data_IF_654014883946
#
_entry.id   IF_654014883946
#
_cell.length_a   1.000
_cell.length_b   1.000
_cell.length_c   1.000
_cell.angle_alpha   90.00
_cell.angle_beta   90.00
_cell.angle_gamma   90.00
#
_symmetry.space_group_name_H-M   'P 1'
#
loop_
_entity.id
_entity.type
_entity.pdbx_description
1 polymer ?
#
# COMPACT_ATOMS: atom_id res chain seq x y z
N UNK A 1 -1.87 17.93 -25.76
CA UNK A 1 -0.49 16.89 -26.66
C UNK A 1 -0.55 15.30 -26.63
N UNK A 2 -0.64 15.28 -24.77
CA UNK A 2 -1.05 13.75 -24.72
C UNK A 2 -2.36 13.74 -23.91
N UNK A 3 -3.79 13.61 -24.95
CA UNK A 3 -5.31 13.68 -24.27
C UNK A 3 -5.02 12.92 -22.84
N UNK A 4 -6.00 12.25 -21.66
CA UNK A 4 -6.22 11.61 -21.01
C UNK A 4 -7.37 11.20 -20.58
N UNK A 5 -7.80 10.11 -20.69
CA UNK A 5 -9.30 9.96 -20.40
C UNK A 5 -9.28 9.18 -19.27
N UNK A 6 -10.44 9.60 -18.66
CA UNK A 6 -10.42 8.70 -16.75
C UNK A 6 -12.01 8.11 -16.71
N UNK A 7 -12.37 6.68 -16.31
CA UNK A 7 -13.36 6.70 -15.76
C UNK A 7 -13.80 6.86 -14.38
N UNK A 8 -14.86 7.72 -13.85
CA UNK A 8 -15.35 7.81 -12.37
C UNK A 8 -16.34 6.72 -12.09
N UNK A 9 -16.03 5.71 -11.85
CA UNK A 9 -17.27 5.12 -11.25
C UNK A 9 -17.52 5.41 -9.75
N UNK A 10 -18.20 5.78 -9.41
CA UNK A 10 -18.59 6.38 -8.42
C UNK A 10 -19.30 5.98 -6.82
N UNK A 11 -19.63 4.84 -7.34
CA UNK A 11 -20.70 3.60 -6.61
C UNK A 11 -21.68 4.17 -5.72
N UNK A 12 -22.55 5.47 -6.58
CA UNK A 12 -23.77 6.04 -5.55
C UNK A 12 -23.11 6.96 -4.64
N UNK A 13 -21.73 7.14 -4.52
CA UNK A 13 -20.71 7.09 -2.61
C UNK A 13 -21.21 8.64 -2.77
N UNK A 14 -20.52 9.60 -1.53
CA UNK A 14 -20.79 10.81 -1.29
C UNK A 14 -19.94 11.54 -2.52
N UNK A 15 -19.14 10.96 -3.19
CA UNK A 15 -18.23 11.42 -4.06
C UNK A 15 -19.05 12.40 -5.33
N UNK A 16 -20.21 11.53 -6.07
CA UNK A 16 -21.05 11.82 -6.49
C UNK A 16 -21.30 13.45 -6.24
N UNK A 17 -21.41 13.88 -5.23
CA UNK A 17 -21.68 15.15 -5.31
C UNK A 17 -20.72 16.37 -5.04
N UNK A 18 -19.05 15.92 -5.21
CA UNK A 18 -17.91 16.29 -4.58
C UNK A 18 -17.55 16.89 -6.13
N UNK A 19 -16.25 17.59 -6.13
CA UNK A 19 -15.39 18.15 -6.69
C UNK A 19 -15.53 17.60 -8.19
N UNK A 20 -15.03 16.20 -7.85
CA UNK A 20 -13.91 15.15 -8.93
C UNK A 20 -14.37 15.38 -10.55
N UNK A 21 -15.66 15.64 -11.11
CA UNK A 21 -15.98 16.23 -12.25
C UNK A 21 -15.70 16.98 -12.37
N UNK A 22 -15.41 17.97 -11.74
CA UNK A 22 -15.57 19.55 -12.35
C UNK A 22 -13.89 19.96 -12.27
N UNK A 23 -13.53 19.07 -11.00
CA UNK A 23 -11.76 19.38 -11.29
C UNK A 23 -11.24 18.55 -12.72
N UNK A 24 -11.73 17.19 -12.77
CA UNK A 24 -10.88 16.51 -13.92
C UNK A 24 -11.00 17.23 -15.19
N UNK A 25 -12.61 17.74 -15.13
CA UNK A 25 -13.01 18.64 -16.68
C UNK A 25 -12.20 20.11 -16.53
N UNK A 26 -12.28 20.41 -15.22
CA UNK A 26 -11.06 21.76 -15.49
C UNK A 26 -9.55 21.56 -15.61
N UNK A 27 -9.00 20.40 -15.76
CA UNK A 27 -7.45 20.32 -15.92
C UNK A 27 -7.71 19.86 -17.14
N UNK A 28 -8.55 19.48 -18.00
CA UNK A 28 -8.74 18.98 -19.26
C UNK A 28 -8.64 17.01 -19.25
N UNK A 29 -8.95 16.65 -18.35
CA UNK A 29 -9.32 15.16 -18.58
C UNK A 29 -10.83 15.09 -19.11
N UNK A 30 -10.71 13.90 -19.95
CA UNK A 30 -11.56 13.56 -20.43
C UNK A 30 -12.65 12.29 -19.40
N UNK A 31 -14.00 12.56 -19.15
CA UNK A 31 -14.24 12.16 -18.22
C UNK A 31 -15.78 11.21 -18.50
N UNK A 32 -15.78 10.02 -18.46
CA UNK A 32 -16.91 9.12 -18.24
C UNK A 32 -17.56 9.18 -16.44
N UNK A 33 -19.01 9.03 -16.33
CA UNK A 33 -19.34 8.68 -14.96
C UNK A 33 -19.98 7.96 -15.38
N UNK A 34 -19.74 6.85 -13.76
CA UNK A 34 -20.55 5.84 -13.55
C UNK A 34 -21.68 5.69 -12.46
N UNK A 35 -22.61 4.93 -11.93
CA UNK A 35 -23.19 5.11 -10.74
C UNK A 35 -23.00 6.39 -9.72
N UNK A 36 -23.77 7.21 -10.86
CA UNK A 36 -23.81 8.43 -10.04
C UNK A 36 -24.80 9.17 -9.39
N UNK A 37 -25.77 8.24 -8.59
CA UNK A 37 -27.43 8.61 -8.13
C UNK A 37 -26.38 8.56 -6.33
N UNK A 38 -26.50 9.58 -5.74
CA UNK A 38 -25.77 9.24 -4.58
C UNK A 38 -26.85 8.37 -3.91
N UNK A 39 -26.59 7.18 -2.86
CA UNK A 39 -27.26 6.67 -2.10
C UNK A 39 -27.66 5.48 -2.67
N UNK A 40 -27.67 5.59 -4.07
CA UNK A 40 -27.65 4.56 -4.58
C UNK A 40 -26.74 3.22 -4.77
N UNK A 41 -26.11 2.43 -3.78
CA UNK A 41 -24.71 2.15 -4.35
C UNK A 41 -24.87 0.66 -5.14
N UNK A 42 -23.73 0.71 -6.05
CA UNK A 42 -23.76 -0.48 -6.83
C UNK A 42 -23.51 -1.41 -6.51
N UNK A 43 -22.00 -1.53 -5.44
CA UNK A 43 -21.54 -2.38 -4.94
C UNK A 43 -21.10 -2.76 -3.22
N UNK A 44 -20.32 -3.12 -3.16
CA UNK A 44 -20.15 -3.13 -1.90
C UNK A 44 -18.84 -2.18 -1.17
N UNK A 45 -19.05 -1.51 -0.08
CA UNK A 45 -17.93 -0.72 0.57
C UNK A 45 -16.77 -0.48 0.27
N UNK A 46 -16.26 -2.00 0.38
CA UNK A 46 -14.52 -1.75 -0.25
C UNK A 46 -14.52 -1.82 -1.54
N UNK A 47 -13.43 -0.54 -2.02
CA UNK A 47 -13.17 -0.77 -3.19
C UNK A 47 -12.40 -1.98 -4.04
N UNK A 48 -12.29 -3.15 -3.81
CA UNK A 48 -11.42 -4.07 -3.98
C UNK A 48 -12.68 -5.02 -4.80
N UNK A 49 -11.16 -6.23 -5.37
CA UNK A 49 -12.14 -7.64 -6.37
C UNK A 49 -13.11 -7.56 -7.11
N UNK A 50 -14.16 -7.44 -6.64
CA UNK A 50 -15.57 -7.76 -7.56
C UNK A 50 -16.34 -6.27 -7.71
N UNK A 51 -15.96 -5.47 -7.01
CA UNK A 51 -16.22 -3.86 -6.24
C UNK A 51 -15.92 -2.79 -8.01
N UNK A 52 -14.46 -3.71 -8.88
CA UNK A 52 -13.94 -2.56 -9.87
C UNK A 52 -14.32 -3.29 -10.86
N UNK A 53 -15.48 -3.91 -10.70
CA UNK A 53 -15.85 -4.82 -12.27
C UNK A 53 -16.34 -4.09 -13.42
N UNK A 54 -17.41 -2.98 -13.01
CA UNK A 54 -17.86 -2.14 -13.25
C UNK A 54 -17.10 -0.99 -14.42
N UNK A 55 -16.05 -0.21 -13.60
CA UNK A 55 -15.39 0.13 -13.80
C UNK A 55 -14.29 -0.51 -15.06
N UNK A 56 -13.94 -1.53 -14.94
CA UNK A 56 -13.09 -2.63 -15.44
C UNK A 56 -13.59 -2.89 -16.76
N UNK A 57 -15.17 -3.03 -17.34
CA UNK A 57 -15.75 -3.10 -18.48
C UNK A 57 -15.91 -1.65 -18.72
N UNK A 58 -16.11 -0.77 -18.26
CA UNK A 58 -16.70 0.66 -18.75
C UNK A 58 -15.32 1.28 -19.00
N UNK A 59 -13.95 1.21 -18.46
CA UNK A 59 -13.12 1.26 -19.38
C UNK A 59 -12.49 0.55 -20.75
N UNK A 60 -12.67 -0.69 -20.51
CA UNK A 60 -12.43 -1.21 -21.66
C UNK A 60 -13.08 -1.01 -22.97
N UNK A 61 -14.63 -0.82 -22.92
CA UNK A 61 -15.20 0.01 -23.65
C UNK A 61 -14.62 1.43 -24.10
N UNK A 62 -14.73 2.36 -23.23
CA UNK A 62 -14.31 3.76 -23.40
C UNK A 62 -12.71 3.94 -24.18
N UNK A 63 -11.86 2.74 -23.36
CA UNK A 63 -10.27 2.89 -24.47
C UNK A 63 -10.56 2.70 -26.01
N UNK A 64 -11.26 0.68 -26.30
CA UNK A 64 -11.85 0.58 -27.48
C UNK A 64 -12.12 1.87 -28.39
N UNK A 65 -13.14 2.87 -27.74
CA UNK A 65 -13.49 3.91 -28.59
C UNK A 65 -12.69 4.67 -28.64
N UNK A 66 -11.81 5.09 -27.66
CA UNK A 66 -10.49 6.22 -27.86
C UNK A 66 -9.58 5.99 -26.70
N UNK A 67 -8.37 5.65 -27.70
CA UNK A 67 -7.30 5.39 -26.55
C UNK A 67 -6.87 6.22 -25.77
N UNK A 68 -7.36 7.40 -25.42
CA UNK A 68 -6.95 8.60 -24.16
C UNK A 68 -7.37 7.60 -23.28
N UNK A 69 -8.77 7.05 -23.38
CA UNK A 69 -9.35 6.42 -22.30
C UNK A 69 -7.77 5.69 -21.40
N UNK A 70 -7.63 5.78 -20.53
CA UNK A 70 -6.48 4.77 -19.96
C UNK A 70 -6.47 4.59 -18.32
N UNK A 71 -7.64 5.39 -17.73
CA UNK A 71 -7.62 5.15 -16.18
C UNK A 71 -9.03 5.04 -15.42
N UNK A 72 -9.26 4.22 -14.58
CA UNK A 72 -10.48 4.42 -13.71
C UNK A 72 -10.36 4.75 -12.41
N UNK A 73 -11.13 5.15 -11.91
CA UNK A 73 -11.44 5.55 -9.99
C UNK A 73 -12.77 4.58 -9.48
N UNK A 74 -12.50 3.97 -8.50
CA UNK A 74 -13.36 3.73 -7.80
C UNK A 74 -13.48 4.21 -6.19
N UNK A 75 -14.50 5.07 -5.96
CA UNK A 75 -14.10 5.15 -3.97
C UNK A 75 -14.97 4.21 -3.41
N UNK A 76 -15.02 4.27 -1.98
CA UNK A 76 -15.89 3.90 -1.07
C UNK A 76 -16.96 5.22 -1.11
N UNK A 77 -18.07 4.28 0.25
CA UNK A 77 -19.33 4.80 0.31
C UNK A 77 -19.25 6.58 0.72
N UNK A 78 -18.37 6.69 1.74
CA UNK A 78 -17.56 8.04 2.22
C UNK A 78 -16.86 8.55 1.26
N UNK A 79 -16.02 8.16 0.70
CA UNK A 79 -15.02 8.32 -0.49
C UNK A 79 -13.51 8.84 0.54
N UNK A 80 -13.24 8.37 1.04
CA UNK A 80 -11.97 8.91 1.81
C UNK A 80 -11.03 7.37 1.30
N UNK A 81 -11.34 6.53 1.08
CA UNK A 81 -10.30 5.41 -0.04
C UNK A 81 -11.14 5.39 -1.24
N UNK A 82 -10.27 4.49 -2.36
CA UNK A 82 -10.80 4.64 -3.77
C UNK A 82 -9.50 3.84 -4.54
N UNK A 83 -9.86 2.83 -5.23
CA UNK A 83 -8.25 2.57 -5.77
C UNK A 83 -9.21 2.42 -7.35
N UNK A 84 -7.90 1.88 -7.82
CA UNK A 84 -7.64 1.95 -9.61
C UNK A 84 -7.61 0.84 -10.48
N UNK A 85 -8.44 1.10 -11.47
CA UNK A 85 -8.23 0.48 -12.77
C UNK A 85 -7.76 0.95 -14.16
N UNK A 86 -6.04 0.40 -14.58
CA UNK A 86 -5.75 1.24 -15.69
C UNK A 86 -5.97 0.09 -16.89
N UNK A 87 -5.94 0.36 -18.27
CA UNK A 87 -5.39 -0.19 -19.39
C UNK A 87 -4.32 -0.54 -19.48
N UNK A 88 -4.14 -1.65 -19.21
CA UNK A 88 -2.81 -2.67 -20.11
C UNK A 88 -2.73 -2.88 -21.42
N UNK A 89 -1.59 -2.28 -21.97
CA UNK A 89 -1.58 -2.31 -23.46
C UNK A 89 -1.08 -3.36 -23.90
N UNK A 90 -0.14 -4.70 -23.36
CA UNK A 90 0.43 -5.63 -23.58
C UNK A 90 -0.86 -6.71 -23.39
N UNK A 91 -1.67 -6.89 -22.57
CA UNK A 91 -2.66 -7.47 -22.51
C UNK A 91 -4.07 -7.12 -22.70
N UNK A 92 -4.38 -6.01 -23.60
CA UNK A 92 -5.20 -5.64 -24.42
C UNK A 92 -6.00 -5.37 -23.23
N UNK A 93 -6.37 -5.28 -21.95
CA UNK A 93 -7.27 -5.76 -21.41
C UNK A 93 -7.58 -4.05 -20.02
N UNK A 94 -8.30 -3.46 -19.25
CA UNK A 94 -8.32 -3.17 -18.08
C UNK A 94 -7.92 -3.84 -16.88
N UNK A 95 -7.02 -3.65 -16.15
CA UNK A 95 -6.58 -4.42 -15.05
C UNK A 95 -6.65 -3.26 -13.86
N UNK A 96 -7.24 -3.72 -12.70
CA UNK A 96 -7.30 -3.74 -11.15
C UNK A 96 -6.07 -3.24 -10.66
N UNK A 97 -5.73 -2.58 -10.12
CA UNK A 97 -4.13 -2.42 -9.28
C UNK A 97 -4.37 -3.17 -7.72
N UNK A 98 -3.72 -3.14 -7.44
CA UNK A 98 -3.33 -3.76 -6.13
C UNK A 98 -3.23 -2.13 -4.71
N UNK A 99 -4.14 -2.15 -3.95
CA UNK A 99 -4.21 -1.55 -3.11
C UNK A 99 -2.89 -0.74 -2.36
N UNK A 100 -1.94 -1.79 -2.21
CA UNK A 100 -0.28 -1.08 -2.14
C UNK A 100 0.18 -0.58 -2.81
N UNK A 101 0.21 -0.92 -4.17
CA UNK A 101 0.67 -0.80 -5.73
C UNK A 101 0.31 0.84 -6.26
N UNK A 102 -1.05 0.90 -5.75
CA UNK A 102 -1.63 2.48 -5.98
C UNK A 102 -1.15 3.56 -5.18
N UNK A 103 -0.88 3.38 -4.11
CA UNK A 103 0.07 4.09 -3.14
C UNK A 103 1.15 4.41 -3.19
N UNK A 104 1.71 2.76 -3.78
CA UNK A 104 3.15 3.11 -3.97
C UNK A 104 3.39 4.19 -5.46
N UNK A 105 3.03 4.18 -6.67
CA UNK A 105 2.41 4.90 -7.21
C UNK A 105 2.73 6.71 -7.20
N UNK A 106 1.54 6.55 -6.09
CA UNK A 106 1.09 8.37 -5.65
C UNK A 106 2.76 8.29 -4.99
N UNK A 107 3.12 7.58 -3.81
CA UNK A 107 4.52 7.79 -3.82
C UNK A 107 5.80 8.71 -4.85
N UNK A 108 5.47 7.67 -5.72
CA UNK A 108 6.80 7.80 -7.00
C UNK A 108 6.57 9.04 -7.27
N UNK A 109 5.39 9.42 -7.52
CA UNK A 109 4.37 10.62 -7.94
C UNK A 109 5.23 11.75 -7.76
N UNK A 110 4.70 11.88 -6.00
CA UNK A 110 4.98 13.16 -4.98
C UNK A 110 6.41 13.33 -4.96
N UNK A 111 7.23 12.50 -4.83
CA UNK A 111 8.85 12.04 -4.53
C UNK A 111 9.44 12.68 -5.70
N UNK A 112 8.97 11.78 -7.26
CA UNK A 112 9.63 12.39 -8.09
C UNK A 112 9.20 13.93 -8.17
N UNK A 113 8.42 14.48 -8.33
CA UNK A 113 7.87 15.71 -8.28
C UNK A 113 8.39 16.72 -7.34
N UNK A 114 8.68 15.87 -5.94
CA UNK A 114 9.79 17.19 -5.15
C UNK A 114 11.41 17.12 -5.69
N UNK A 115 11.31 16.15 -6.47
CA UNK A 115 12.79 16.20 -6.89
C UNK A 115 12.60 17.06 -8.08
N UNK A 116 11.73 17.14 -9.03
CA UNK A 116 11.39 18.29 -10.31
C UNK A 116 11.40 19.86 -9.85
N UNK A 117 10.81 19.45 -8.54
CA UNK A 117 10.72 21.03 -8.19
C UNK A 117 12.04 21.71 -7.25
N UNK A 118 12.87 20.90 -7.30
CA UNK A 118 14.52 21.23 -6.34
C UNK A 118 14.23 21.36 -5.03
N UNK A 119 13.44 20.51 -4.34
CA UNK A 119 13.06 20.20 -2.55
C UNK A 119 14.80 20.20 -1.94
N UNK A 120 14.87 20.71 -1.32
CA UNK A 120 16.05 20.89 -0.68
C UNK A 120 16.00 20.01 0.72
N UNK A 121 14.96 20.40 1.27
CA UNK A 121 15.07 20.10 2.75
C UNK A 121 14.90 18.09 2.85
N UNK A 122 15.09 17.85 4.20
CA UNK A 122 14.84 16.43 4.25
C UNK A 122 13.45 15.82 4.51
N UNK A 123 13.16 14.95 3.33
CA UNK A 123 11.68 14.47 3.30
C UNK A 123 11.67 13.13 4.14
N UNK A 124 10.33 13.03 4.36
CA UNK A 124 9.90 12.13 5.02
C UNK A 124 8.47 11.70 4.27
N UNK A 125 8.35 10.64 4.15
CA UNK A 125 7.15 9.70 4.13
C UNK A 125 6.43 8.81 5.54
N UNK A 126 5.52 9.11 5.79
CA UNK A 126 4.84 8.29 6.93
C UNK A 126 3.72 7.41 6.15
N UNK A 127 3.81 5.88 6.80
CA UNK A 127 3.04 5.21 6.19
C UNK A 127 2.65 4.08 8.16
N UNK A 128 1.20 3.48 7.66
CA UNK A 128 1.28 2.27 8.71
C UNK A 128 2.05 0.81 8.65
N UNK A 129 2.36 0.38 9.69
CA UNK A 129 2.69 -0.53 9.86
C UNK A 129 2.71 -1.96 8.73
N UNK A 130 1.81 -1.86 8.54
CA UNK A 130 1.10 -2.60 7.35
C UNK A 130 1.33 -2.19 5.48
N UNK A 131 1.81 -0.72 5.88
CA UNK A 131 2.19 -0.70 4.52
C UNK A 131 3.56 -1.40 3.52
N UNK A 132 3.69 -1.87 2.25
CA UNK A 132 4.83 -2.97 1.82
C UNK A 132 6.21 -1.71 1.99
N UNK A 133 6.65 -2.46 2.32
CA UNK A 133 8.43 -2.23 2.00
C UNK A 133 8.78 -1.49 0.86
N UNK A 134 7.99 -2.25 -0.46
CA UNK A 134 7.98 -1.44 -1.84
C UNK A 134 8.06 -0.30 -1.75
N UNK A 135 7.82 0.97 -0.64
CA UNK A 135 7.85 2.36 -0.36
C UNK A 135 8.97 2.73 0.07
N UNK A 136 9.88 1.60 0.87
CA UNK A 136 11.36 1.91 1.43
C UNK A 136 12.17 2.12 0.19
N UNK A 137 12.06 0.65 -1.16
CA UNK A 137 12.60 0.87 -2.30
C UNK A 137 12.64 2.07 -2.84
N UNK A 138 11.55 2.60 -2.81
CA UNK A 138 11.35 4.14 -4.01
C UNK A 138 11.80 5.10 -2.96
N UNK A 139 11.73 5.32 -1.26
CA UNK A 139 11.75 6.70 -0.88
C UNK A 139 13.22 6.66 -0.86
N UNK A 140 14.23 5.13 -1.02
CA UNK A 140 15.50 5.48 -0.92
C UNK A 140 16.14 6.09 -2.38
N UNK A 141 16.01 6.20 -3.37
CA UNK A 141 16.68 6.51 -4.41
C UNK A 141 15.97 7.97 -4.68
N UNK A 142 15.06 8.56 -3.76
CA UNK A 142 14.67 9.96 -3.90
C UNK A 142 15.76 10.73 -2.52
N UNK A 143 16.30 9.94 -2.14
CA UNK A 143 16.42 10.41 -0.04
C UNK A 143 15.70 10.45 0.57
N UNK A 144 14.32 9.91 0.28
CA UNK A 144 13.78 9.79 1.53
C UNK A 144 13.73 9.20 2.85
N UNK A 145 13.15 9.72 3.67
CA UNK A 145 13.26 8.08 4.64
C UNK A 145 11.59 7.73 5.21
N UNK A 146 11.20 7.05 5.23
CA UNK A 146 10.03 6.32 5.56
C UNK A 146 9.80 5.92 7.18
N UNK A 147 8.71 6.51 7.62
CA UNK A 147 8.54 6.83 9.16
C UNK A 147 7.16 5.72 8.84
N UNK A 148 6.90 4.52 10.24
CA UNK A 148 5.88 3.65 10.31
C UNK A 148 5.46 4.43 11.76
N UNK A 149 3.56 4.02 11.81
CA UNK A 149 3.10 4.17 12.84
C UNK A 149 1.96 3.44 12.75
N UNK A 150 1.46 2.73 13.84
CA UNK A 150 0.29 1.68 13.81
C UNK A 150 -0.65 2.52 12.95
N UNK A 151 -1.55 0.93 12.44
CA UNK A 151 -2.80 1.37 11.80
C UNK A 151 -3.52 1.93 11.94
N UNK A 152 -3.53 3.16 11.25
CA UNK A 152 -5.31 3.98 11.86
C UNK A 152 -4.38 5.60 10.94
N UNK A 153 -4.99 6.11 10.32
CA UNK A 153 -5.20 7.60 9.37
C UNK A 153 -4.48 8.40 10.67
N UNK A 154 -5.65 8.73 11.95
CA UNK A 154 -4.79 9.87 12.78
C UNK A 154 -3.35 9.60 13.37
N UNK A 155 -3.03 8.31 13.54
CA UNK A 155 -1.20 8.26 13.40
C UNK A 155 -0.52 8.58 12.77
N UNK A 156 -0.82 8.55 11.55
CA UNK A 156 0.11 8.29 10.44
C UNK A 156 -0.12 10.17 10.34
N UNK A 157 -1.25 10.62 10.36
CA UNK A 157 -1.17 12.24 10.46
C UNK A 157 -0.74 12.92 11.17
N UNK A 158 -0.73 12.58 12.84
CA UNK A 158 -0.01 12.98 13.79
C UNK A 158 1.32 12.98 13.59
N UNK A 159 1.84 11.76 13.14
CA UNK A 159 3.57 11.41 12.90
C UNK A 159 4.01 12.70 11.85
N UNK A 160 3.36 12.61 10.75
CA UNK A 160 3.78 13.41 9.99
C UNK A 160 3.44 15.04 10.60
N UNK A 161 2.73 15.63 11.11
CA UNK A 161 3.23 16.98 11.88
C UNK A 161 3.85 17.48 12.57
N UNK A 162 4.80 15.90 13.33
CA UNK A 162 5.61 15.64 14.35
C UNK A 162 7.08 16.28 13.52
N UNK A 163 7.06 15.36 12.36
CA UNK A 163 7.96 14.99 11.61
C UNK A 163 7.84 17.05 10.95
N UNK A 164 7.00 16.99 9.95
CA UNK A 164 7.24 18.65 9.72
C UNK A 164 7.62 19.85 10.72
N UNK A 165 7.18 19.82 11.93
CA UNK A 165 7.40 20.81 13.14
C UNK A 165 9.45 20.32 13.24
N UNK A 166 9.56 19.03 12.81
CA UNK A 166 11.08 19.06 13.29
C UNK A 166 11.82 19.16 11.75
N UNK A 167 11.36 20.07 10.97
CA UNK A 167 11.95 20.70 9.90
C UNK A 167 12.00 19.66 8.53
N UNK A 168 11.23 18.43 8.65
CA UNK A 168 11.38 17.34 7.48
C UNK A 168 10.03 18.35 6.79
N UNK A 169 10.48 17.91 5.12
CA UNK A 169 9.20 17.96 4.26
C UNK A 169 8.53 16.94 4.05
N UNK A 170 7.42 16.46 4.19
CA UNK A 170 6.53 15.83 4.58
C UNK A 170 5.49 15.93 3.56
N UNK A 171 5.67 15.55 2.28
CA UNK A 171 4.29 15.65 1.10
C UNK A 171 2.93 14.73 0.92
N UNK A 172 3.79 13.23 1.23
CA UNK A 172 2.90 12.01 1.00
C UNK A 172 2.76 11.44 2.58
N UNK A 173 1.69 11.19 2.43
CA UNK A 173 1.42 9.78 3.87
C UNK A 173 0.23 8.98 3.66
N UNK A 174 -0.07 8.03 4.39
CA UNK A 174 -1.21 7.36 4.20
C UNK A 174 -1.21 5.73 4.68
N UNK A 175 -2.27 5.13 4.19
CA UNK A 175 -1.64 4.01 4.50
C UNK A 175 -1.60 2.92 3.18
N UNK A 176 -1.04 2.29 2.63
CA UNK A 176 -0.65 1.62 1.74
C UNK A 176 -1.39 0.14 1.46
N UNK A 177 -1.85 -0.50 2.65
CA UNK A 177 -2.61 -1.66 2.98
C UNK A 177 -3.94 -1.53 2.56
N UNK A 178 -4.58 -0.17 2.38
CA UNK A 178 -5.92 0.13 2.22
C UNK A 178 -5.74 1.01 0.57
N UNK A 179 -4.38 1.72 0.31
CA UNK A 179 -4.38 1.98 -1.04
C UNK A 179 -4.36 3.62 -0.26
N UNK A 180 -5.15 3.97 0.48
CA UNK A 180 -5.06 5.57 1.23
C UNK A 180 -4.10 6.30 0.86
N UNK A 181 -4.25 7.48 -0.01
CA UNK A 181 -2.88 8.34 -0.11
C UNK A 181 -3.79 9.39 0.58
N UNK A 182 -2.88 10.30 1.33
CA UNK A 182 -3.23 11.92 1.73
C UNK A 182 -1.87 12.74 1.14
N UNK A 183 -2.19 13.28 0.83
CA UNK A 183 -1.24 14.20 -0.21
C UNK A 183 -1.83 15.73 0.95
N UNK A 184 -0.26 16.34 1.02
CA UNK A 184 -0.48 17.92 1.90
C UNK A 184 -1.08 18.97 0.91
N UNK A 185 -1.65 19.91 1.61
CA UNK A 185 -2.33 20.05 3.00
C UNK A 185 -3.52 19.40 3.23
N UNK A 186 -3.67 18.12 2.62
CA UNK A 186 -5.27 17.19 3.57
C UNK A 186 -4.20 16.54 4.57
N UNK A 187 -5.62 16.19 5.17
CA UNK A 187 -5.05 15.43 6.35
C UNK A 187 -6.70 14.03 6.43
N UNK A 188 -6.76 13.79 5.52
CA UNK A 188 -8.28 12.89 5.25
C UNK A 188 -7.36 12.09 3.87
N UNK A 189 -7.88 11.13 3.89
CA UNK A 189 -7.16 9.86 2.38
C UNK A 189 -8.58 10.69 1.59
N UNK A 190 -8.07 10.92 0.75
CA UNK A 190 -8.84 11.50 -0.49
C UNK A 190 -8.11 10.65 -2.53
N UNK A 191 -9.30 9.67 -2.67
CA UNK A 191 -8.89 9.13 -3.91
C UNK A 191 -8.61 10.39 -5.22
N UNK A 192 -9.08 11.85 -4.77
CA UNK A 192 -9.02 12.28 -5.90
C UNK A 192 -7.11 12.96 -5.74
N UNK A 193 -6.54 13.10 -4.61
CA UNK A 193 -5.19 13.19 -4.13
C UNK A 193 -4.85 12.11 -4.94
N UNK A 194 -5.08 11.12 -5.05
CA UNK A 194 -4.27 9.62 -5.78
C UNK A 194 -4.48 9.71 -7.30
N UNK A 195 -6.01 10.51 -8.01
CA UNK A 195 -5.62 10.37 -9.13
C UNK A 195 -4.92 11.98 -9.57
N UNK A 196 -4.80 13.02 -8.79
CA UNK A 196 -4.10 13.81 -9.51
C UNK A 196 -2.38 13.50 -8.96
N UNK A 197 -2.00 12.54 -8.48
CA UNK A 197 -1.00 11.90 -8.32
C UNK A 197 -0.09 11.08 -9.83
N UNK A 198 -1.61 10.39 -10.38
CA UNK A 198 -1.25 9.26 -11.56
C UNK A 198 -1.07 10.45 -12.24
N UNK A 199 -2.07 11.12 -12.88
CA UNK A 199 -2.11 12.80 -13.74
C UNK A 199 -0.51 13.13 -13.54
N UNK A 200 -0.26 13.76 -12.70
CA UNK A 200 1.24 14.33 -12.81
C UNK A 200 2.34 13.42 -13.32
N UNK A 201 2.43 12.36 -12.88
CA UNK A 201 3.43 11.26 -13.03
C UNK A 201 3.07 11.08 -14.62
N UNK A 202 2.29 11.06 -15.23
CA UNK A 202 1.60 10.24 -16.47
C UNK A 202 1.84 11.50 -17.38
N UNK A 203 2.00 12.98 -17.38
CA UNK A 203 1.17 14.17 -17.82
C UNK A 203 2.19 15.48 -17.48
N UNK A 204 2.41 15.09 -16.25
CA UNK A 204 3.05 16.98 -16.50
C UNK A 204 4.96 16.80 -16.67
N UNK A 205 5.24 17.68 -17.26
CA UNK A 205 6.32 18.29 -17.95
C UNK A 205 6.31 18.18 -19.36
N UNK A 206 7.55 18.20 -19.74
CA UNK A 206 7.69 17.87 -21.54
C UNK A 206 8.54 16.38 -21.45
N UNK A 207 7.50 15.56 -22.19
CA UNK A 207 8.20 14.03 -22.58
C UNK A 207 8.83 13.84 -23.62
N UNK A 208 9.07 15.00 -24.32
CA UNK A 208 9.80 14.96 -25.79
C UNK A 208 11.31 15.40 -25.05
N UNK A 209 11.09 16.48 -24.21
CA UNK A 209 12.58 16.47 -23.52
C UNK A 209 13.28 15.75 -22.44
N UNK A 210 12.04 14.87 -22.56
CA UNK A 210 12.48 14.02 -20.71
C UNK A 210 12.18 14.74 -19.52
N UNK A 211 12.14 15.71 -19.81
CA UNK A 211 11.34 16.87 -18.27
C UNK A 211 10.20 16.75 -17.52
N UNK A 212 10.17 15.17 -17.56
CA UNK A 212 9.16 14.44 -16.34
C UNK A 212 9.18 13.70 -15.70
N UNK A 213 8.34 13.15 -14.42
CA UNK A 213 8.71 12.96 -13.10
C UNK A 213 8.71 11.20 -13.45
N UNK A 214 8.70 10.68 -14.83
CA UNK A 214 8.44 9.41 -14.77
C UNK A 214 10.57 9.68 -15.33
N UNK A 215 10.77 9.92 -16.28
CA UNK A 215 11.94 10.45 -16.68
C UNK A 215 13.00 10.45 -15.58
N UNK A 216 12.59 11.21 -14.27
CA UNK A 216 13.59 11.18 -13.02
C UNK A 216 13.33 10.15 -11.99
N UNK A 217 12.62 9.16 -12.32
CA UNK A 217 12.49 8.52 -11.92
C UNK A 217 13.06 7.17 -12.35
N UNK A 218 13.35 7.11 -13.44
CA UNK A 218 14.30 5.97 -14.65
C UNK A 218 15.58 6.43 -14.34
N UNK A 219 16.11 7.50 -14.42
CA UNK A 219 16.88 7.81 -14.00
C UNK A 219 17.53 7.52 -12.44
N UNK A 220 16.34 7.48 -11.45
CA UNK A 220 16.93 7.30 -9.78
C UNK A 220 17.10 6.02 -9.93
N UNK A 221 16.72 5.22 -10.67
CA UNK A 221 16.99 3.49 -10.71
C UNK A 221 18.09 3.06 -11.85
N UNK A 222 18.44 4.01 -12.39
CA UNK A 222 19.99 4.00 -13.05
C UNK A 222 19.37 2.83 -14.35
N UNK A 223 18.14 3.48 -15.07
CA UNK A 223 17.25 2.89 -16.03
C UNK A 223 16.33 3.72 -16.94
N UNK A 224 17.59 4.87 -17.43
CA UNK A 224 17.34 6.02 -18.72
C UNK A 224 17.21 5.73 -19.58
N UNK A 225 17.41 4.23 -20.37
CA UNK A 225 17.53 3.34 -21.75
C UNK A 225 15.81 3.13 -21.72
N UNK A 226 15.05 2.85 -20.84
CA UNK A 226 13.60 2.54 -20.86
C UNK A 226 12.97 3.31 -20.99
N UNK A 227 13.43 4.80 -20.86
CA UNK A 227 12.50 5.94 -21.18
C UNK A 227 11.53 6.19 -23.02
N UNK A 228 10.94 6.46 -22.91
CA UNK A 228 9.90 6.20 -24.22
C UNK A 228 8.71 7.44 -24.01
N UNK A 229 9.02 8.60 -24.58
CA UNK A 229 7.67 9.95 -24.69
C UNK A 229 6.29 9.47 -25.12
N UNK A 230 6.22 8.29 -25.44
CA UNK A 230 4.65 7.94 -25.59
C UNK A 230 4.75 6.91 -24.23
N UNK A 231 5.17 6.74 -23.34
CA UNK A 231 4.87 5.96 -21.67
C UNK A 231 3.35 6.19 -21.74
N UNK A 232 3.01 5.30 -21.30
CA UNK A 232 1.92 4.74 -20.31
C UNK A 232 2.18 4.61 -18.82
N UNK A 233 0.85 4.01 -18.10
CA UNK A 233 0.95 4.01 -16.65
C UNK A 233 1.46 2.10 -16.36
N UNK A 234 1.42 1.47 -17.22
CA UNK A 234 1.83 0.17 -17.37
C UNK A 234 3.42 0.09 -17.30
N UNK A 235 4.02 1.19 -18.36
CA UNK A 235 5.52 1.41 -17.85
C UNK A 235 5.72 1.75 -16.96
N UNK A 236 5.29 2.56 -16.27
CA UNK A 236 5.44 2.98 -14.77
C UNK A 236 5.35 2.15 -13.90
N UNK A 237 4.56 1.11 -14.03
CA UNK A 237 4.30 -0.16 -13.26
C UNK A 237 5.42 -1.26 -13.31
N UNK A 238 5.78 -1.49 -14.46
CA UNK A 238 6.97 -2.34 -14.48
C UNK A 238 7.76 -1.90 -14.00
N UNK A 239 8.12 -0.67 -14.04
CA UNK A 239 9.61 -0.02 -13.28
C UNK A 239 9.28 0.28 -11.54
N UNK A 240 8.75 -0.52 -11.30
CA UNK A 240 8.45 -0.16 -9.68
C UNK A 240 9.41 -1.49 -9.17
N UNK A 241 9.80 -1.36 -8.02
CA UNK A 241 10.26 -2.53 -7.14
C UNK A 241 9.44 -3.96 -7.05
N UNK A 242 9.57 -5.12 -7.17
CA UNK A 242 8.72 -6.14 -7.37
C UNK A 242 8.67 -6.43 -5.83
N UNK A 243 7.22 -6.20 -5.96
CA UNK A 243 6.52 -6.95 -4.10
C UNK A 243 5.83 -7.10 -4.32
N UNK A 244 5.59 -8.87 -3.49
CA UNK A 244 3.63 -9.13 -3.56
C UNK A 244 3.61 -9.27 -1.76
N UNK A 245 2.41 -8.81 -1.26
CA UNK A 245 1.76 -8.56 -0.29
C UNK A 245 0.72 -9.50 -0.03
N UNK A 246 0.23 -9.73 0.73
CA UNK A 246 -0.60 -10.49 1.40
C UNK A 246 -2.31 -9.19 1.60
N UNK A 247 -2.61 -9.45 0.80
CA UNK A 247 -4.31 -8.37 0.69
C UNK A 247 -4.73 -8.63 2.33
N UNK A 248 -4.70 -7.26 3.27
CA UNK A 248 -5.41 -7.35 4.72
C UNK A 248 -6.88 -7.28 4.63
N UNK A 249 -7.68 -7.26 2.85
CA UNK A 249 -8.97 -7.91 3.19
C UNK A 249 -9.22 -9.51 2.28
N UNK A 250 -8.08 -10.02 2.54
CA UNK A 250 -8.73 -11.45 2.39
C UNK A 250 -8.48 -12.32 3.64
N UNK A 251 -9.86 -13.42 3.06
CA UNK A 251 -10.21 -13.88 4.24
C UNK A 251 -8.99 -15.11 4.78
N UNK A 252 -8.15 -15.68 4.32
CA UNK A 252 -6.64 -16.15 5.01
C UNK A 252 -5.78 -14.65 5.74
N UNK A 253 -6.42 -13.51 5.71
CA UNK A 253 -5.24 -12.62 6.77
C UNK A 253 -6.33 -11.95 7.72
N UNK A 254 -7.30 -12.63 7.57
CA UNK A 254 -8.66 -12.29 8.71
C UNK A 254 -8.78 -13.57 9.81
N UNK A 255 -7.71 -13.68 10.87
CA UNK A 255 -7.90 -15.20 11.82
C UNK A 255 -8.71 -14.61 12.35
N UNK A 256 -9.64 -15.60 13.07
CA UNK A 256 -10.23 -16.12 13.79
C UNK A 256 -9.58 -16.56 15.10
N UNK A 257 -9.21 -15.46 16.26
CA UNK A 257 -8.18 -16.17 17.46
C UNK A 257 -9.39 -16.17 18.26
N UNK A 258 -8.76 -16.78 19.93
CA UNK A 258 -9.76 -16.93 21.05
C UNK A 258 -9.06 -16.27 22.18
N UNK A 259 -7.86 -16.19 22.41
CA UNK A 259 -7.09 -15.50 23.43
C UNK A 259 -7.60 -14.03 23.36
N UNK A 260 -7.73 -13.55 24.31
CA UNK A 260 -8.48 -12.28 24.90
C UNK A 260 -6.93 -11.60 25.12
N UNK A 261 -6.40 -12.26 25.56
CA UNK A 261 -4.91 -11.49 25.91
C UNK A 261 -3.95 -11.48 24.84
N UNK A 262 -4.20 -10.43 24.04
CA UNK A 262 -2.95 -10.26 22.97
C UNK A 262 -1.71 -9.91 23.06
N UNK A 263 -1.41 -9.31 23.94
CA UNK A 263 0.11 -9.56 24.66
C UNK A 263 0.55 -10.90 24.98
N UNK A 264 -0.36 -11.61 26.15
CA UNK A 264 0.03 -13.04 26.08
C UNK A 264 0.53 -13.86 24.53
N UNK A 265 -0.98 -13.58 23.50
CA UNK A 265 -0.62 -14.08 22.85
C UNK A 265 0.64 -14.00 21.57
N UNK A 266 1.03 -12.77 21.79
CA UNK A 266 2.48 -12.47 20.90
C UNK A 266 3.76 -12.58 21.78
N UNK A 267 3.55 -12.81 23.19
CA UNK A 267 4.39 -13.76 23.92
C UNK A 267 4.85 -15.29 23.66
N UNK A 268 3.59 -15.70 23.22
CA UNK A 268 3.46 -17.26 23.02
C UNK A 268 4.36 -17.15 21.31
N UNK A 269 4.00 -16.55 20.17
CA UNK A 269 4.33 -16.17 19.13
C UNK A 269 5.70 -16.43 19.32
N UNK A 270 6.31 -15.15 20.30
CA UNK A 270 7.86 -14.99 19.99
C UNK A 270 8.31 -16.00 20.39
N UNK A 271 7.98 -17.01 21.47
CA UNK A 271 8.70 -18.15 21.92
C UNK A 271 8.89 -19.63 20.84
N UNK A 272 7.89 -19.89 19.86
CA UNK A 272 7.14 -20.20 18.98
C UNK A 272 8.04 -19.70 17.75
N UNK A 273 8.40 -18.73 17.45
CA UNK A 273 9.22 -17.64 16.18
C UNK A 273 10.68 -18.53 16.53
N UNK A 274 10.93 -17.69 17.60
CA UNK A 274 12.50 -18.18 18.47
C UNK A 274 13.03 -19.86 18.63
N UNK A 275 11.83 -20.53 18.77
CA UNK A 275 12.31 -22.02 18.38
C UNK A 275 12.11 -22.64 16.61
N UNK A 276 11.38 -22.36 16.09
CA UNK A 276 11.34 -22.51 14.73
C UNK A 276 12.74 -21.97 13.66
N UNK A 277 12.66 -20.56 14.19
CA UNK A 277 13.63 -19.77 13.73
C UNK A 277 14.72 -20.73 12.88
N UNK A 278 15.41 -21.08 13.53
CA UNK A 278 17.36 -21.86 13.46
C UNK A 278 16.51 -23.28 12.71
N UNK A 279 15.66 -24.35 12.67
CA UNK A 279 15.02 -25.10 11.67
C UNK A 279 14.42 -24.03 10.39
N UNK A 280 13.94 -23.04 10.52
CA UNK A 280 13.37 -22.47 8.74
C UNK A 280 14.37 -21.96 8.02
N UNK A 281 15.88 -21.16 9.22
CA UNK A 281 16.52 -20.77 8.61
C UNK A 281 17.16 -21.61 7.00
N UNK A 282 17.47 -22.56 7.15
CA UNK A 282 17.90 -23.03 5.65
C UNK A 282 17.27 -23.05 4.59
N UNK A 283 16.10 -22.65 4.76
CA UNK A 283 14.97 -22.99 3.88
C UNK A 283 14.63 -21.48 3.14
N UNK A 284 14.91 -20.25 4.33
CA UNK A 284 14.98 -19.58 3.93
C UNK A 284 15.83 -19.11 3.37
N UNK A 285 16.96 -18.92 3.96
CA UNK A 285 18.75 -18.67 2.88
C UNK A 285 18.84 -18.87 1.43
N UNK A 286 18.16 -20.38 1.46
CA UNK A 286 18.32 -21.02 0.05
C UNK A 286 16.74 -21.00 -0.61
N UNK A 287 15.78 -20.50 -0.50
CA UNK A 287 14.64 -19.40 -1.09
C UNK A 287 14.86 -17.85 -1.18
N UNK A 288 15.09 -17.60 -0.36
CA UNK A 288 14.86 -16.01 -0.49
C UNK A 288 16.38 -15.10 0.43
N UNK A 289 17.15 -15.67 0.37
CA UNK A 289 18.69 -14.74 0.90
C UNK A 289 18.09 -14.63 2.25
N UNK A 290 17.60 -15.15 3.12
CA UNK A 290 17.13 -14.52 3.99
C UNK A 290 17.79 -14.94 5.41
N UNK A 291 18.75 -14.36 6.32
CA UNK A 291 19.60 -14.60 7.46
C UNK A 291 19.46 -14.37 8.68
N UNK A 292 18.50 -13.24 8.55
CA UNK A 292 18.46 -12.75 9.84
C UNK A 292 17.60 -12.09 10.26
N UNK A 293 16.54 -11.55 10.74
CA UNK A 293 15.36 -11.19 11.59
C UNK A 293 16.04 -10.12 12.22
N UNK A 294 14.81 -8.50 12.30
CA UNK A 294 14.64 -7.83 13.56
C UNK A 294 13.31 -7.50 13.36
N UNK A 295 12.56 -7.51 14.88
CA UNK A 295 11.64 -6.85 15.68
C UNK A 295 11.01 -5.53 15.61
N UNK A 296 9.64 -5.01 15.68
CA UNK A 296 9.25 -3.79 15.42
C UNK A 296 7.98 -4.01 15.92
N UNK A 297 7.84 -3.06 16.97
CA UNK A 297 6.12 -2.64 17.40
C UNK A 297 5.92 -1.39 17.08
N UNK A 298 4.73 -1.11 17.01
CA UNK A 298 4.05 0.10 15.81
C UNK A 298 2.93 -0.03 17.80
N UNK A 299 3.38 1.47 18.77
CA UNK A 299 2.26 1.97 19.12
C UNK A 299 1.62 3.65 18.78
N UNK A 300 0.54 3.99 18.62
CA UNK A 300 0.16 5.13 17.96
C UNK A 300 0.41 5.69 16.66
N UNK A 301 1.45 7.01 17.09
CA UNK A 301 2.28 7.82 16.13
C UNK A 301 3.61 7.24 15.95
N UNK A 302 4.06 6.13 16.54
CA UNK A 302 5.71 5.77 16.83
C UNK A 302 6.03 4.39 16.77
N UNK A 303 6.96 3.89 16.11
CA UNK A 303 7.37 2.57 15.82
C UNK A 303 8.74 2.45 16.55
N UNK A 304 9.33 1.26 17.06
CA UNK A 304 10.41 0.84 17.70
C UNK A 304 10.59 -0.01 17.74
N UNK A 305 11.86 -0.78 17.09
CA UNK A 305 12.53 -1.58 17.35
C UNK A 305 12.43 -2.71 19.11
N UNK A 306 12.46 -3.69 19.07
CA UNK A 306 11.43 -4.77 20.05
C UNK A 306 12.57 -5.92 19.87
N UNK A 307 13.64 -5.73 20.74
CA UNK A 307 14.43 -7.44 20.47
C UNK A 307 13.46 -8.40 20.28
N UNK A 308 13.42 -8.76 21.62
CA UNK A 308 12.76 -9.95 22.07
C UNK A 308 12.08 -10.12 23.32
N UNK A 309 10.86 -8.81 23.02
CA UNK A 309 9.75 -8.58 24.09
C UNK A 309 8.37 -7.89 22.71
N UNK A 310 7.91 -9.36 22.16
CA UNK A 310 7.08 -9.17 21.09
C UNK A 310 5.95 -8.67 21.66
N UNK A 311 5.26 -8.62 22.88
CA UNK A 311 4.20 -8.46 24.11
C UNK A 311 4.24 -7.05 24.20
N UNK A 312 5.50 -6.19 24.23
CA UNK A 312 5.59 -4.72 23.91
C UNK A 312 4.77 -3.95 22.88
N UNK A 313 4.33 -4.40 22.18
CA UNK A 313 3.48 -4.19 21.05
C UNK A 313 2.18 -4.38 21.18
N UNK A 314 1.48 -4.64 22.44
CA UNK A 314 -0.05 -4.37 23.18
C UNK A 314 -0.76 -4.98 22.10
N UNK A 315 -1.74 -3.97 21.61
CA UNK A 315 -2.44 -3.76 20.90
C UNK A 315 -2.34 -3.05 19.47
N UNK A 316 -1.29 -2.76 19.90
CA UNK A 316 -0.55 -2.55 18.18
C UNK A 316 -0.17 -3.07 17.70
N UNK A 317 0.46 -2.74 16.23
CA UNK A 317 1.35 -4.09 15.21
C UNK A 317 2.51 -4.30 15.69
N UNK A 318 2.61 -5.54 15.29
CA UNK A 318 4.09 -6.48 15.83
C UNK A 318 4.26 -6.54 13.82
N UNK A 319 5.83 -6.68 13.71
CA UNK A 319 6.28 -6.57 12.58
C UNK A 319 7.70 -7.32 12.49
N UNK A 320 8.22 -8.52 11.68
CA UNK A 320 9.21 -8.79 12.01
C UNK A 320 10.01 -9.37 10.62
N UNK A 321 10.62 -8.06 10.39
CA UNK A 321 11.54 -7.82 9.16
C UNK A 321 12.61 -8.53 9.06
N UNK A 322 12.69 -9.44 7.83
CA UNK A 322 13.89 -10.76 7.65
C UNK A 322 14.92 -10.04 6.30
N UNK A 323 15.83 -10.03 6.51
CA UNK A 323 17.37 -9.82 5.67
C UNK A 323 18.21 -10.59 5.70
N UNK A 324 19.03 -10.27 4.30
CA UNK A 324 19.88 -10.57 3.63
C UNK A 324 21.16 -10.18 4.07
N UNK A 325 22.22 -11.15 3.99
CA UNK A 325 23.51 -11.10 4.19
C UNK A 325 24.24 -9.58 4.20
N UNK A 326 23.78 -8.25 3.58
CA UNK A 326 23.79 -7.13 2.93
C UNK A 326 23.08 -6.30 4.55
N UNK A 327 21.95 -6.94 4.91
CA UNK A 327 21.53 -6.49 5.91
C UNK A 327 20.36 -5.40 5.08
N UNK A 328 19.84 -5.84 4.00
CA UNK A 328 18.70 -5.49 3.10
C UNK A 328 17.74 -6.20 3.45
N UNK A 329 16.59 -5.72 3.68
CA UNK A 329 15.29 -5.85 3.67
C UNK A 329 14.70 -6.85 2.95
N UNK A 330 14.67 -8.30 3.07
CA UNK A 330 13.62 -8.94 2.05
C UNK A 330 11.99 -9.29 1.96
N UNK A 331 11.93 -9.51 3.42
CA UNK A 331 10.42 -9.78 4.09
C UNK A 331 9.89 -9.15 5.04
N UNK A 332 8.61 -9.11 5.16
CA UNK A 332 8.15 -8.66 6.88
C UNK A 332 6.77 -9.74 6.95
N UNK A 333 7.18 -9.97 8.23
CA UNK A 333 5.96 -10.86 8.63
C UNK A 333 4.83 -9.74 9.89
N UNK A 334 4.16 -9.37 9.31
CA UNK A 334 3.09 -8.36 10.05
C UNK A 334 2.09 -8.92 10.95
N UNK A 335 1.67 -8.59 12.19
CA UNK A 335 0.14 -8.84 12.46
C UNK A 335 -0.52 -7.92 13.59
N UNK A 336 -1.74 -7.49 13.61
CA UNK A 336 -2.27 -6.61 14.54
C UNK A 336 -3.95 -7.26 15.22
N UNK A 337 -3.96 -7.09 16.13
CA UNK A 337 -5.60 -7.25 16.87
C UNK A 337 -6.38 -6.31 15.49
N UNK A 338 -7.70 -6.67 15.15
CA UNK A 338 -8.67 -5.80 14.27
C UNK A 338 -9.05 -5.27 15.63
N UNK A 339 -9.01 -3.50 15.30
CA UNK A 339 -10.05 -2.87 16.49
C UNK A 339 -11.40 -2.40 16.09
N UNK A 340 -11.85 -3.32 15.00
CA UNK A 340 -13.10 -3.09 14.61
C UNK A 340 -13.92 -4.27 14.57
N UNK A 341 -12.94 -5.15 14.38
CA UNK A 341 -13.53 -6.51 14.33
C UNK A 341 -13.01 -7.20 15.22
N UNK A 342 -13.67 -8.53 15.69
CA UNK A 342 -12.85 -9.48 16.23
C UNK A 342 -12.08 -10.30 15.63
N UNK A 343 -11.19 -9.84 15.15
CA UNK A 343 -10.38 -10.89 13.91
C UNK A 343 -8.66 -10.11 14.26
N UNK A 344 -7.85 -11.14 14.01
CA UNK A 344 -6.63 -10.61 14.18
C UNK A 344 -6.21 -10.65 13.14
N UNK A 345 -5.27 -9.80 12.39
CA UNK A 345 -4.87 -9.58 11.26
C UNK A 345 -3.73 -9.95 10.78
N UNK A 346 -3.03 -10.93 9.69
CA UNK A 346 -1.59 -11.00 9.61
C UNK A 346 -1.67 -10.23 7.85
N UNK A 347 -0.29 -10.04 7.78
CA UNK A 347 0.54 -10.03 6.54
C UNK A 347 1.33 -10.40 6.18
N UNK A 348 1.82 -10.57 5.19
CA UNK A 348 3.51 -10.81 4.43
C UNK A 348 3.56 -10.19 3.39
N UNK A 349 4.79 -9.84 3.44
CA UNK A 349 5.35 -8.81 2.28
C UNK A 349 6.58 -9.38 1.68
N UNK A 350 6.56 -9.54 0.56
CA UNK A 350 8.03 -10.45 -0.08
C UNK A 350 8.57 -9.68 -1.39
N UNK A 351 9.82 -9.09 -1.26
CA UNK A 351 10.76 -8.93 -2.07
C UNK A 351 10.99 -9.25 -3.64
N UNK A 352 10.34 -9.40 -4.59
CA UNK A 352 10.81 -10.78 -5.56
C UNK A 352 9.97 -11.66 -5.60
N UNK A 353 9.21 -12.02 -4.87
CA UNK A 353 8.70 -12.88 -4.47
C UNK A 353 7.73 -13.50 -5.54
N UNK A 354 7.05 -14.84 -5.46
CA UNK A 354 5.87 -14.88 -6.17
C UNK A 354 5.11 -15.04 -5.39
N UNK A 355 3.45 -15.36 -6.01
CA UNK A 355 2.34 -15.51 -5.13
C UNK A 355 2.75 -17.24 -4.38
N UNK A 356 3.54 -18.37 -4.74
CA UNK A 356 4.06 -19.12 -4.30
C UNK A 356 4.61 -19.11 -2.95
N UNK A 357 5.58 -18.31 -2.99
CA UNK A 357 6.56 -17.56 -1.90
C UNK A 357 5.80 -16.78 -0.90
N UNK A 358 4.94 -15.80 -0.98
CA UNK A 358 4.22 -15.50 -0.33
C UNK A 358 3.21 -16.19 0.66
N UNK A 359 2.54 -17.14 -0.05
CA UNK A 359 1.59 -17.91 0.60
C UNK A 359 2.42 -19.10 1.40
N UNK A 360 3.64 -19.34 0.92
CA UNK A 360 4.61 -19.95 2.12
C UNK A 360 5.14 -19.56 2.88
N UNK A 361 5.84 -18.29 2.96
CA UNK A 361 5.47 -17.22 4.30
C UNK A 361 4.78 -17.19 4.91
N UNK A 362 3.67 -17.17 4.18
CA UNK A 362 1.91 -16.77 4.98
C UNK A 362 1.54 -17.80 5.84
N UNK A 363 1.57 -18.91 5.21
CA UNK A 363 1.02 -20.54 5.94
C UNK A 363 2.37 -20.70 7.13
N UNK A 364 3.91 -20.34 7.16
CA UNK A 364 4.50 -20.77 8.31
C UNK A 364 3.84 -19.30 9.04
N UNK A 365 3.77 -18.45 8.98
CA UNK A 365 3.14 -17.21 9.80
C UNK A 365 2.05 -17.24 10.60
N UNK A 366 1.03 -17.60 9.56
CA UNK A 366 -0.41 -17.93 10.42
C UNK A 366 -0.54 -19.35 11.08
N UNK A 367 0.17 -20.51 10.90
CA UNK A 367 0.69 -21.44 11.68
C UNK A 367 1.44 -21.34 13.06
N UNK A 368 2.26 -20.40 12.99
CA UNK A 368 2.84 -19.82 14.18
C UNK A 368 1.72 -19.09 15.65
N UNK A 369 0.79 -18.47 14.43
CA UNK A 369 0.07 -17.66 15.26
C UNK A 369 -1.51 -18.05 16.10
N UNK A 370 -1.62 -19.45 15.08
CA UNK A 370 -2.44 -20.36 15.61
C UNK A 370 -2.53 -20.74 16.31
N UNK A 371 -0.79 -21.37 16.78
CA UNK A 371 -0.43 -22.16 17.97
C UNK A 371 -0.25 -21.28 18.80
N UNK A 372 -0.49 -20.38 19.15
CA UNK A 372 0.11 -18.72 19.69
C UNK A 372 -1.15 -18.68 20.35
N UNK A 373 -2.19 -18.82 19.34
CA UNK A 373 -3.21 -18.48 20.30
C UNK A 373 -3.84 -19.27 20.78
N UNK A 374 -3.77 -21.07 20.45
CA UNK A 374 -4.06 -21.90 21.50
C UNK A 374 -3.06 -22.25 22.61
N UNK A 375 -2.05 -21.81 22.66
CA UNK A 375 -1.48 -21.71 24.24
C UNK A 375 -1.35 -20.62 24.96
N UNK A 376 -2.10 -19.42 24.55
CA UNK A 376 -2.94 -18.13 24.79
C UNK A 376 -3.95 -18.38 25.35
N UNK A 377 -5.05 -18.89 24.81
CA UNK A 377 -5.97 -19.29 25.17
C UNK A 377 -6.48 -19.40 26.37
N UNK A 378 -7.22 -18.69 27.42
CA UNK A 378 -7.78 -19.20 28.89
C UNK A 378 -7.72 -21.21 28.78
N UNK A 379 -7.29 -21.91 29.50
CA UNK A 379 -7.68 -22.93 29.92
C UNK A 379 -9.08 -22.96 30.70
N UNK A 380 -10.00 -23.60 29.39
CA UNK A 380 -11.27 -24.12 30.01
C UNK A 380 -10.69 -25.01 31.14
N UNK A 381 -10.95 -24.27 32.53
CA UNK A 381 -11.13 -25.15 33.37
C UNK A 381 -12.38 -26.17 33.39
N UNK A 382 -11.88 -27.78 32.85
CA UNK A 382 -12.72 -28.42 33.30
C UNK A 382 -13.50 -28.54 34.81
N UNK A 383 -14.23 -27.91 35.13
CA UNK A 383 -15.04 -27.44 36.50
C UNK A 383 -16.22 -28.87 35.80
N UNK A 384 -16.06 -30.24 36.09
CA UNK A 384 -17.47 -31.02 36.65
C UNK A 384 -17.33 -32.09 35.34
#
# INVERSE_FOLDING_TARGET
KRPFGIIAELNGSARTQSIDLDWLSGIGVQTRALNIQPGVFAHRIVPENESLDDCRKALQLAHNENAAYALGYVPDCDGDRGNLVYYGNRLGEAIPLEAQQVFALACLSELAYMQWKGEKNRIAIVVNDATSMRIEAIARVFGAKVFRTETGEANVVCRAEKLRAEGWTVRILGEGSNGGNITHPSKVRDPLSTIGSIIRLLRLGDAEKKETCFNLWLEAIDSPERYQSGYNLEDVIESLPQWITTSAFEPHAALKIHAVDKIELKKAYQRLFLEEWPKMLPELEQRFDIVSWRAFASLGPDEFEVESDFGSSKNGGLRIVLYDKADEPRAFLWMRASGTEPVFRIEVDIKNGTCSDEAWLRRWHAGLVTEADLLAAPRQNNVG
#
